data_IF_223117243596
#
_entry.id   IF_223117243596
#
_cell.length_a   1.000
_cell.length_b   1.000
_cell.length_c   1.000
_cell.angle_alpha   90.00
_cell.angle_beta   90.00
_cell.angle_gamma   90.00
#
_symmetry.space_group_name_H-M   'P 1'
#
loop_
_entity.id
_entity.type
_entity.pdbx_description
1 polymer ?
#
# COMPACT_ATOMS: atom_id res chain seq x y z
N UNK A 1 -46.27 -16.12 9.14
CA UNK A 1 -45.08 -14.91 9.04
C UNK A 1 -43.87 -16.30 9.35
N UNK A 2 -43.06 -16.51 8.34
CA UNK A 2 -41.65 -17.62 8.70
C UNK A 2 -40.89 -16.76 8.44
N UNK A 3 -40.00 -17.03 10.26
CA UNK A 3 -38.98 -15.88 10.24
C UNK A 3 -37.97 -16.76 9.89
N UNK A 4 -37.51 -16.43 8.56
CA UNK A 4 -36.32 -16.79 7.81
C UNK A 4 -35.32 -16.48 8.94
N UNK A 5 -34.48 -17.47 9.42
CA UNK A 5 -33.66 -17.75 10.42
C UNK A 5 -32.04 -17.84 9.76
N UNK A 6 -31.40 -16.81 9.34
CA UNK A 6 -29.98 -17.30 8.71
C UNK A 6 -29.17 -17.85 9.88
N UNK A 7 -29.00 -19.22 9.76
CA UNK A 7 -28.01 -19.24 10.76
C UNK A 7 -26.71 -19.38 9.70
N UNK A 8 -25.88 -17.95 10.48
CA UNK A 8 -24.84 -17.93 9.86
C UNK A 8 -23.86 -18.46 10.57
N UNK A 9 -23.16 -19.38 10.03
CA UNK A 9 -21.74 -20.57 10.90
C UNK A 9 -20.71 -19.27 10.84
N UNK A 10 -19.67 -19.63 11.87
CA UNK A 10 -18.47 -19.50 12.26
C UNK A 10 -17.57 -18.49 11.25
N UNK A 11 -17.72 -17.06 11.30
CA UNK A 11 -16.39 -16.84 11.14
C UNK A 11 -15.41 -16.78 11.87
N UNK A 12 -14.67 -18.02 11.61
CA UNK A 12 -13.04 -18.61 11.89
C UNK A 12 -12.08 -17.86 10.93
N UNK A 13 -11.44 -16.51 11.23
CA UNK A 13 -10.50 -16.24 10.42
C UNK A 13 -8.84 -16.53 11.26
N UNK A 14 -9.08 -17.96 10.65
CA UNK A 14 -7.78 -18.58 11.03
C UNK A 14 -6.26 -18.82 9.70
N UNK A 15 -5.68 -18.30 10.23
CA UNK A 15 -4.36 -18.20 9.61
C UNK A 15 -4.00 -19.47 9.23
N UNK A 16 -4.72 -20.65 8.56
CA UNK A 16 -4.78 -21.87 8.16
C UNK A 16 -4.19 -22.02 6.49
N UNK A 17 -2.72 -21.55 5.89
CA UNK A 17 -2.33 -21.84 4.69
C UNK A 17 -3.16 -21.06 3.25
N UNK A 18 -3.18 -19.64 4.10
CA UNK A 18 -3.62 -18.53 3.22
C UNK A 18 -3.20 -18.53 1.68
N UNK A 19 -2.29 -19.36 1.52
CA UNK A 19 -1.74 -19.22 -0.05
C UNK A 19 -2.51 -20.01 -1.15
N UNK A 20 -3.27 -21.12 -0.26
CA UNK A 20 -3.85 -22.12 -0.71
C UNK A 20 -5.28 -21.68 -1.35
N UNK A 21 -6.39 -20.90 -0.72
CA UNK A 21 -7.71 -20.12 -0.43
C UNK A 21 -7.62 -18.82 -1.54
N UNK A 22 -6.56 -18.03 -1.17
CA UNK A 22 -6.54 -17.12 -2.18
C UNK A 22 -6.04 -16.75 -3.59
N UNK A 23 -5.87 -18.26 -4.18
CA UNK A 23 -5.25 -18.55 -5.29
C UNK A 23 -6.47 -18.82 -5.87
N UNK A 24 -7.54 -18.97 -5.33
CA UNK A 24 -9.11 -19.90 -6.20
C UNK A 24 -9.89 -18.46 -6.56
N UNK A 25 -9.32 -17.09 -5.92
CA UNK A 25 -10.58 -16.15 -6.55
C UNK A 25 -9.00 -14.82 -7.01
N UNK A 26 -7.97 -15.13 -6.85
CA UNK A 26 -7.06 -14.20 -7.62
C UNK A 26 -6.16 -14.98 -8.11
N UNK A 27 -5.55 -14.23 -9.77
CA UNK A 27 -5.02 -15.07 -10.01
C UNK A 27 -3.16 -14.64 -9.80
N UNK A 28 -2.20 -15.85 -9.73
CA UNK A 28 -0.87 -15.34 -9.17
C UNK A 28 -0.53 -14.72 -10.00
N UNK A 29 0.17 -13.51 -8.89
CA UNK A 29 1.17 -12.47 -9.90
C UNK A 29 2.43 -12.67 -9.94
N UNK A 30 3.60 -12.88 -10.37
CA UNK A 30 5.06 -13.00 -10.60
C UNK A 30 5.72 -11.22 -10.90
N UNK A 31 6.15 -10.74 -9.78
CA UNK A 31 6.91 -9.50 -9.98
C UNK A 31 8.21 -10.17 -9.52
N UNK A 32 9.25 -9.93 -10.00
CA UNK A 32 10.44 -10.12 -9.91
C UNK A 32 11.08 -9.73 -8.30
N UNK A 33 10.89 -10.67 -7.66
CA UNK A 33 12.21 -10.33 -6.29
C UNK A 33 12.76 -10.32 -6.33
N UNK A 34 13.63 -9.43 -5.39
CA UNK A 34 14.98 -8.94 -5.23
C UNK A 34 15.48 -7.97 -6.59
N UNK A 35 14.53 -8.11 -7.70
CA UNK A 35 15.11 -7.19 -8.44
C UNK A 35 15.28 -5.40 -8.60
N UNK A 36 14.57 -5.03 -7.77
CA UNK A 36 15.03 -3.77 -7.00
C UNK A 36 16.31 -3.55 -5.91
N UNK A 37 16.95 -3.00 -5.46
CA UNK A 37 17.46 -2.44 -4.58
C UNK A 37 16.81 -1.89 -3.14
N UNK A 38 16.87 -1.66 -2.18
CA UNK A 38 15.91 -0.92 -1.29
C UNK A 38 16.34 0.72 -1.34
N UNK A 39 15.65 1.20 -1.44
CA UNK A 39 15.68 2.56 -1.82
C UNK A 39 16.46 3.90 -1.14
N UNK A 40 16.67 3.09 0.50
CA UNK A 40 17.53 4.09 0.91
C UNK A 40 18.30 3.45 1.96
N UNK A 41 19.36 4.16 2.35
CA UNK A 41 20.28 3.48 3.46
C UNK A 41 19.91 4.11 5.06
N UNK A 42 18.74 2.91 5.32
CA UNK A 42 18.65 3.49 6.71
C UNK A 42 18.25 1.52 7.22
N UNK A 43 17.61 1.69 8.50
CA UNK A 43 17.15 0.66 8.70
C UNK A 43 15.51 0.01 8.09
N UNK A 44 15.76 -1.31 7.77
CA UNK A 44 14.58 -1.71 6.60
C UNK A 44 13.66 -1.59 7.68
N UNK A 45 12.36 -1.00 7.14
CA UNK A 45 11.13 -0.68 7.84
C UNK A 45 10.07 0.17 7.07
N UNK A 46 8.48 0.80 7.63
CA UNK A 46 8.00 1.15 7.06
C UNK A 46 7.55 1.96 8.05
N UNK A 47 7.27 3.39 7.65
CA UNK A 47 6.31 4.20 8.28
C UNK A 47 4.79 4.14 7.74
N UNK A 48 4.67 3.72 6.80
CA UNK A 48 3.40 3.48 5.56
C UNK A 48 3.60 2.79 4.97
N UNK A 49 2.51 1.38 4.15
CA UNK A 49 2.50 0.73 3.19
C UNK A 49 1.83 1.07 1.91
N UNK A 50 1.96 0.24 1.09
CA UNK A 50 1.04 0.79 0.11
C UNK A 50 -0.78 0.13 0.10
N UNK A 51 -1.42 1.22 -0.28
CA UNK A 51 -3.06 0.83 -0.27
C UNK A 51 -3.49 0.66 1.30
N UNK A 52 -2.70 1.57 1.73
CA UNK A 52 -3.18 1.90 3.15
C UNK A 52 -4.40 3.31 3.30
N UNK A 53 -5.84 3.07 4.16
CA UNK A 53 -6.70 4.23 3.72
C UNK A 53 -6.16 5.44 3.92
N UNK A 54 -6.29 6.20 3.46
CA UNK A 54 -6.05 7.71 3.73
C UNK A 54 -7.35 8.36 3.57
N UNK A 55 -7.69 9.60 4.56
CA UNK A 55 -9.11 10.42 4.12
C UNK A 55 -9.86 10.34 3.25
N UNK A 56 -9.05 10.60 2.01
CA UNK A 56 -10.23 10.62 0.78
C UNK A 56 -8.69 10.05 -0.30
N UNK A 57 -8.03 9.23 -0.27
CA UNK A 57 -7.20 8.15 -1.10
C UNK A 57 -6.92 7.46 -0.60
N UNK A 58 -5.99 6.08 -1.18
CA UNK A 58 -5.51 5.06 -0.82
C UNK A 58 -3.52 5.68 -1.11
N UNK A 59 -2.55 5.33 0.06
CA UNK A 59 -1.49 5.66 -0.61
C UNK A 59 -1.39 4.73 -1.21
N UNK A 60 -0.53 5.43 -1.84
CA UNK A 60 0.21 5.01 -3.15
C UNK A 60 1.64 4.40 -3.14
N UNK A 61 2.36 4.37 -2.23
CA UNK A 61 3.70 3.84 -2.43
C UNK A 61 3.94 3.03 -1.21
N UNK A 62 5.50 3.12 -0.89
CA UNK A 62 6.14 2.86 1.13
C UNK A 62 6.54 4.09 1.12
N UNK A 63 6.14 4.54 2.11
CA UNK A 63 6.70 5.74 3.24
C UNK A 63 8.10 4.50 3.51
N UNK A 64 9.20 4.49 2.93
CA UNK A 64 10.38 4.08 4.05
C UNK A 64 10.78 4.87 5.11
N UNK A 65 11.27 4.02 6.07
CA UNK A 65 11.98 4.97 7.22
C UNK A 65 13.01 5.21 7.00
N UNK A 66 13.53 6.78 7.57
CA UNK A 66 14.55 7.18 7.49
C UNK A 66 15.42 7.35 8.88
N UNK A 67 14.97 6.83 9.69
CA UNK A 67 15.23 6.43 11.27
C UNK A 67 14.97 7.79 11.91
N UNK A 68 14.00 8.31 11.50
CA UNK A 68 13.72 9.66 11.99
C UNK A 68 14.54 10.72 11.73
N UNK A 69 15.37 11.11 10.57
CA UNK A 69 16.20 11.73 10.33
C UNK A 69 16.53 12.02 8.59
N UNK A 70 16.68 13.18 8.28
CA UNK A 70 16.79 14.05 6.66
C UNK A 70 18.36 13.62 6.94
N UNK A 71 18.39 13.56 5.37
CA UNK A 71 19.75 13.53 4.07
C UNK A 71 20.35 12.05 4.44
N UNK A 72 19.26 11.07 4.90
CA UNK A 72 19.85 9.79 4.21
C UNK A 72 20.08 9.57 2.95
N UNK A 73 21.11 9.07 2.65
CA UNK A 73 20.90 8.38 0.84
C UNK A 73 20.34 7.65 0.34
N UNK A 74 19.62 8.65 -0.28
CA UNK A 74 18.76 7.43 -1.83
C UNK A 74 19.31 6.98 -2.66
N UNK A 75 19.28 5.53 -2.99
CA UNK A 75 19.55 4.84 -3.64
C UNK A 75 18.57 4.56 -5.03
N UNK A 76 19.59 4.29 -6.22
CA UNK A 76 18.54 4.16 -7.65
C UNK A 76 18.17 2.54 -6.92
N UNK A 77 16.79 2.53 -7.54
CA UNK A 77 16.58 0.49 -6.93
C UNK A 77 17.07 -0.38 -8.03
N UNK A 78 16.90 0.02 -9.16
CA UNK A 78 17.34 -0.15 -10.43
C UNK A 78 18.16 0.55 -11.45
N UNK A 79 19.20 0.10 -12.47
CA UNK A 79 19.59 0.69 -13.54
C UNK A 79 18.26 1.43 -14.43
N UNK A 80 18.99 2.99 -14.19
CA UNK A 80 18.33 3.38 -15.73
C UNK A 80 18.16 5.03 -15.87
N UNK A 81 17.36 5.91 -16.25
CA UNK A 81 17.57 7.05 -16.26
C UNK A 81 16.31 7.60 -15.38
N UNK A 82 16.27 9.30 -14.91
CA UNK A 82 15.84 10.20 -14.24
C UNK A 82 15.16 11.01 -15.20
N UNK A 83 13.36 10.77 -15.13
CA UNK A 83 12.58 11.71 -15.61
C UNK A 83 12.10 12.70 -14.55
N UNK A 84 10.91 13.08 -14.37
CA UNK A 84 10.23 14.42 -14.10
C UNK A 84 10.57 14.18 -12.22
N UNK A 85 10.36 14.65 -11.69
CA UNK A 85 10.50 15.01 -10.07
C UNK A 85 11.77 13.92 -9.82
N UNK A 86 11.63 12.82 -9.34
CA UNK A 86 13.00 11.71 -9.27
C UNK A 86 11.89 10.40 -9.92
N UNK A 87 11.78 10.69 -11.00
CA UNK A 87 11.19 9.30 -11.73
C UNK A 87 12.12 9.00 -12.25
N UNK A 88 12.65 7.52 -12.04
CA UNK A 88 13.42 6.61 -12.89
C UNK A 88 13.10 5.74 -13.75
N UNK A 89 13.10 5.74 -15.07
CA UNK A 89 12.42 4.63 -15.68
C UNK A 89 13.47 3.44 -15.93
N UNK A 90 13.43 2.71 -15.91
CA UNK A 90 14.15 0.81 -15.45
C UNK A 90 13.89 0.51 -17.46
N UNK A 91 14.43 -0.25 -17.60
CA UNK A 91 14.82 -1.17 -18.76
C UNK A 91 13.33 -2.19 -18.86
N UNK A 92 13.20 -2.50 -17.81
CA UNK A 92 12.23 -3.88 -17.92
C UNK A 92 10.79 -3.10 -17.73
N UNK A 93 10.84 -1.91 -18.28
CA UNK A 93 9.36 -1.35 -18.51
C UNK A 93 8.88 -0.80 -17.27
N UNK A 94 9.46 -0.96 -15.64
CA UNK A 94 9.02 -0.30 -14.72
C UNK A 94 9.87 1.82 -14.50
N UNK A 95 8.42 2.20 -13.75
CA UNK A 95 9.24 3.33 -13.12
C UNK A 95 9.42 3.63 -11.79
N UNK A 96 10.23 3.88 -10.89
CA UNK A 96 10.27 4.19 -9.57
C UNK A 96 9.85 5.88 -9.61
N UNK A 97 9.45 6.14 -8.47
CA UNK A 97 9.08 7.44 -7.86
C UNK A 97 9.81 7.45 -6.30
N UNK A 98 10.53 8.43 -6.51
CA UNK A 98 11.15 8.86 -4.86
C UNK A 98 10.80 10.84 -4.71
N UNK A 99 10.17 10.79 -3.50
CA UNK A 99 9.44 12.52 -2.72
C UNK A 99 9.97 12.26 -1.56
N UNK A 100 9.46 13.20 -1.43
CA UNK A 100 10.06 13.71 0.18
C UNK A 100 11.60 14.13 0.85
N UNK A 101 12.18 14.47 -0.86
CA UNK A 101 13.53 14.21 -0.85
C UNK A 101 14.14 15.69 -0.35
N UNK A 102 15.07 16.20 0.00
CA UNK A 102 15.96 17.26 0.81
C UNK A 102 16.87 17.84 -0.81
N UNK A 103 17.73 17.04 -1.29
CA UNK A 103 18.61 17.93 -1.86
C UNK A 103 18.62 16.35 -2.92
N UNK A 104 19.19 16.93 -4.39
CA UNK A 104 19.97 15.68 -5.22
C UNK A 104 21.00 15.54 -5.19
N UNK A 105 21.43 14.71 -5.53
CA UNK A 105 22.75 14.58 -6.44
C UNK A 105 23.24 15.55 -6.96
N UNK A 106 24.84 16.30 -6.68
CA UNK A 106 25.18 17.05 -7.21
C UNK A 106 25.03 17.51 -8.12
N UNK A 107 25.23 16.55 -9.44
CA UNK A 107 25.32 17.07 -10.59
C UNK A 107 23.80 17.42 -11.49
N UNK A 108 22.93 16.41 -10.59
CA UNK A 108 21.32 17.15 -10.90
C UNK A 108 21.11 18.30 -10.26
N UNK A 109 21.26 18.30 -9.27
CA UNK A 109 20.92 20.01 -8.45
C UNK A 109 21.91 20.96 -9.06
N UNK A 110 22.53 21.05 -9.74
CA UNK A 110 23.46 22.10 -10.33
C UNK A 110 22.09 22.03 -11.93
N UNK A 111 22.34 20.88 -12.24
CA UNK A 111 21.65 21.27 -13.00
C UNK A 111 19.96 21.39 -13.11
N UNK A 112 19.29 20.81 -12.34
CA UNK A 112 17.60 21.76 -11.93
C UNK A 112 17.77 22.98 -11.43
N UNK A 113 19.25 23.60 -10.68
CA UNK A 113 19.30 25.23 -10.56
C UNK A 113 19.43 26.17 -11.76
N UNK A 114 20.26 25.30 -12.55
CA UNK A 114 20.39 25.79 -14.11
C UNK A 114 19.40 26.28 -14.89
N UNK A 115 18.25 25.25 -14.92
CA UNK A 115 17.02 25.31 -15.32
C UNK A 115 15.93 26.28 -14.66
N UNK A 116 16.12 26.32 -13.38
CA UNK A 116 15.18 27.70 -12.40
C UNK A 116 15.57 28.75 -13.07
N UNK A 117 16.74 28.29 -13.45
CA UNK A 117 17.32 29.92 -13.30
C UNK A 117 17.03 30.73 -14.90
N UNK A 118 16.73 29.67 -15.79
CA UNK A 118 16.78 29.94 -17.62
C UNK A 118 15.28 30.01 -17.38
N UNK A 119 14.38 29.35 -16.88
CA UNK A 119 13.07 29.36 -16.52
C UNK A 119 11.98 30.19 -16.16
N UNK A 120 13.28 31.01 -14.81
CA UNK A 120 12.60 31.99 -13.96
C UNK A 120 11.47 31.31 -13.07
N UNK A 121 11.41 30.10 -12.44
CA UNK A 121 10.57 29.47 -12.02
C UNK A 121 10.88 28.50 -11.12
N UNK A 122 10.74 28.37 -9.58
CA UNK A 122 11.28 27.49 -8.70
C UNK A 122 10.35 26.15 -8.78
N UNK A 123 9.43 26.12 -9.41
CA UNK A 123 8.65 24.93 -10.01
C UNK A 123 8.90 24.61 -11.45
N UNK A 124 9.98 23.80 -11.42
CA UNK A 124 10.49 23.15 -12.67
C UNK A 124 9.54 21.45 -13.06
N UNK A 125 9.26 21.43 -14.45
CA UNK A 125 9.00 19.93 -14.71
C UNK A 125 10.20 19.77 -15.97
N UNK A 126 11.32 18.89 -15.76
CA UNK A 126 12.24 18.52 -16.67
C UNK A 126 12.23 17.10 -17.06
N UNK A 127 11.53 17.40 -18.57
CA UNK A 127 12.22 15.62 -19.28
C UNK A 127 13.71 15.34 -19.59
N UNK A 128 14.43 14.81 -18.66
CA UNK A 128 16.10 14.56 -18.96
C UNK A 128 16.19 13.81 -19.85
N UNK A 129 16.77 13.86 -20.82
CA UNK A 129 17.60 13.06 -21.76
C UNK A 129 17.78 11.57 -21.36
N UNK A 130 17.67 10.47 -21.47
CA UNK A 130 18.14 9.13 -20.92
C UNK A 130 19.90 9.06 -20.15
N UNK A 131 20.34 9.63 -21.81
CA UNK A 131 21.85 9.74 -21.45
C UNK A 131 22.32 10.97 -20.51
N UNK A 132 21.71 11.84 -19.99
CA UNK A 132 21.85 13.37 -19.22
C UNK A 132 22.60 12.63 -17.93
N UNK A 133 21.61 12.00 -17.01
CA UNK A 133 22.19 11.49 -16.01
C UNK A 133 21.65 9.74 -15.68
N UNK A 134 22.52 8.91 -16.86
CA UNK A 134 22.47 7.71 -15.76
C UNK A 134 22.74 7.19 -14.85
N UNK A 135 21.74 6.34 -14.02
CA UNK A 135 22.24 5.98 -12.90
C UNK A 135 22.14 4.59 -12.94
N UNK A 136 23.55 3.48 -12.03
CA UNK A 136 23.72 2.27 -11.95
C UNK A 136 22.45 2.36 -10.54
N UNK A 137 21.97 0.19 -10.22
CA UNK A 137 21.49 0.17 -9.18
C UNK A 137 22.23 0.34 -7.92
N UNK A 138 21.87 1.33 -7.03
CA UNK A 138 22.74 1.65 -5.59
C UNK A 138 23.13 2.76 -5.92
N UNK A 139 23.28 3.81 -7.12
CA UNK A 139 23.88 4.53 -6.82
C UNK A 139 23.31 5.82 -5.96
N UNK A 140 23.74 6.29 -5.19
CA UNK A 140 23.14 7.62 -4.74
C UNK A 140 22.77 9.10 -5.68
N UNK A 141 21.10 8.95 -5.54
CA UNK A 141 20.26 9.59 -6.20
C UNK A 141 19.74 11.18 -5.95
N UNK A 142 19.71 11.15 -4.27
CA UNK A 142 19.04 12.12 -3.38
C UNK A 142 19.23 12.58 -2.13
N UNK A 143 18.88 13.23 -1.43
CA UNK A 143 18.96 13.04 -0.16
C UNK A 143 17.59 12.92 0.64
N UNK A 144 17.22 11.87 1.65
CA UNK A 144 15.95 12.07 2.62
C UNK A 144 15.52 13.29 2.58
N UNK A 145 14.57 14.21 2.89
CA UNK A 145 13.96 14.77 3.73
C UNK A 145 12.83 14.72 4.40
N UNK A 146 11.68 15.99 4.41
CA UNK A 146 10.80 16.05 4.91
C UNK A 146 9.42 17.14 4.42
N UNK A 147 10.10 17.01 2.94
CA UNK A 147 9.49 18.10 1.95
C UNK A 147 8.58 18.09 1.49
N UNK A 148 7.25 19.23 1.35
CA UNK A 148 5.53 19.11 0.64
C UNK A 148 4.85 18.60 1.68
N UNK A 149 3.59 17.59 1.43
CA UNK A 149 2.83 17.07 2.10
C UNK A 149 3.21 16.02 3.23
N UNK A 150 4.40 16.35 4.28
CA UNK A 150 4.88 15.07 4.83
C UNK A 150 4.83 15.31 6.15
N UNK A 151 4.62 14.57 7.08
CA UNK A 151 4.41 14.83 8.91
C UNK A 151 5.12 14.64 9.48
N UNK A 152 6.92 14.23 9.03
CA UNK A 152 8.25 13.84 9.36
C UNK A 152 8.79 12.97 8.48
N UNK A 153 10.37 13.37 8.66
CA UNK A 153 11.02 12.21 7.90
C UNK A 153 10.71 11.32 7.13
N UNK A 154 10.97 10.71 5.68
CA UNK A 154 10.84 9.76 5.46
C UNK A 154 10.78 9.40 4.01
N UNK A 155 10.87 8.59 3.27
CA UNK A 155 11.19 8.60 1.51
C UNK A 155 9.86 7.94 1.17
N UNK A 156 9.17 8.31 0.39
CA UNK A 156 7.88 8.22 -0.16
C UNK A 156 8.53 7.45 -1.32
N UNK A 157 7.83 6.36 -1.27
CA UNK A 157 8.34 5.35 -2.58
C UNK A 157 7.37 4.53 -3.39
N UNK A 158 7.26 4.65 -4.59
CA UNK A 158 6.81 4.10 -5.82
C UNK A 158 7.94 3.01 -6.56
N UNK A 159 6.57 2.41 -7.09
CA UNK A 159 6.87 1.30 -8.56
C UNK A 159 5.86 1.53 -9.30
N UNK A 160 5.60 2.18 -10.77
CA UNK A 160 4.53 1.76 -11.81
C UNK A 160 5.10 1.41 -13.15
N UNK A 161 3.84 0.72 -13.18
CA UNK A 161 4.17 0.33 -15.09
C UNK A 161 4.14 1.64 -15.32
N UNK A 162 5.95 1.74 -16.28
CA UNK A 162 5.69 2.72 -17.11
C UNK A 162 4.58 3.16 -18.77
N UNK A 163 4.32 2.23 -18.84
CA UNK A 163 3.22 2.23 -19.85
C UNK A 163 1.95 2.97 -19.81
N UNK A 164 1.53 2.37 -18.60
CA UNK A 164 -0.01 2.74 -17.73
C UNK A 164 0.02 3.65 -16.82
N UNK A 165 1.20 4.03 -15.87
CA UNK A 165 1.33 4.69 -15.00
C UNK A 165 0.85 4.41 -13.58
N UNK A 166 0.29 2.92 -13.62
CA UNK A 166 -0.32 2.29 -12.80
C UNK A 166 0.36 1.90 -11.75
N UNK A 167 0.39 2.16 -10.44
CA UNK A 167 0.96 2.16 -9.36
C UNK A 167 0.83 1.06 -8.94
N UNK A 168 2.27 0.01 -8.57
CA UNK A 168 2.10 -1.21 -8.28
C UNK A 168 2.18 -1.54 -6.93
N UNK A 169 1.99 -2.14 -5.76
CA UNK A 169 2.67 -2.63 -4.73
C UNK A 169 3.65 -2.89 -4.61
N UNK A 170 4.99 -1.86 -3.78
CA UNK A 170 6.10 -2.37 -4.20
C UNK A 170 6.08 -3.70 -3.17
N UNK A 171 5.89 -4.15 -1.81
CA UNK A 171 5.78 -4.97 -1.32
C UNK A 171 6.17 -6.20 -2.00
N UNK A 172 5.34 -6.25 -3.03
CA UNK A 172 5.55 -7.55 -3.75
C UNK A 172 6.64 -7.48 -4.90
N UNK A 173 7.73 -6.91 -4.80
CA UNK A 173 9.13 -7.27 -5.16
C UNK A 173 10.21 -7.21 -4.39
N UNK A 174 10.38 -7.63 -3.47
CA UNK A 174 10.86 -8.58 -2.30
C UNK A 174 11.66 -7.68 -1.84
N UNK A 175 11.73 -6.31 -1.05
CA UNK A 175 12.56 -5.67 -0.28
C UNK A 175 12.95 -6.26 0.79
N UNK A 176 12.88 -7.40 1.02
CA UNK A 176 13.40 -7.71 2.47
C UNK A 176 12.73 -7.65 3.89
N UNK A 177 11.78 -6.63 3.84
CA UNK A 177 11.36 -6.01 4.86
C UNK A 177 10.82 -6.77 5.61
N UNK A 178 11.07 -7.39 6.69
CA UNK A 178 10.93 -8.88 7.83
C UNK A 178 9.73 -8.22 8.27
N UNK A 179 8.70 -9.37 8.24
CA UNK A 179 7.24 -9.13 8.77
C UNK A 179 6.53 -10.56 8.86
N UNK A 180 6.43 -10.59 10.78
CA UNK A 180 5.68 -11.80 11.26
C UNK A 180 4.67 -11.93 12.30
N UNK A 181 4.17 -9.71 11.84
CA UNK A 181 3.36 -10.02 12.76
C UNK A 181 1.80 -9.70 12.01
N UNK A 182 0.41 -10.50 12.33
CA UNK A 182 -0.36 -10.93 11.80
C UNK A 182 -1.49 -9.65 11.90
N UNK A 183 -2.27 -9.48 11.50
CA UNK A 183 -3.33 -7.99 10.88
C UNK A 183 -4.00 -8.39 12.24
N UNK A 184 -4.34 -7.02 13.00
CA UNK A 184 -5.24 -6.87 13.87
C UNK A 184 -6.69 -6.98 13.41
N UNK A 185 -8.00 -7.28 13.71
CA UNK A 185 -9.00 -6.77 13.60
C UNK A 185 -9.89 -6.06 14.30
N UNK A 186 -10.25 -4.75 14.06
CA UNK A 186 -10.71 -4.03 15.34
C UNK A 186 -12.03 -4.21 15.59
N UNK A 187 -12.91 -3.79 13.94
CA UNK A 187 -14.54 -4.34 14.13
C UNK A 187 -14.90 -5.37 12.69
N UNK A 188 -15.92 -5.62 13.46
CA UNK A 188 -16.66 -6.04 11.98
C UNK A 188 -18.16 -5.65 11.86
N UNK A 189 -18.79 -4.92 10.72
CA UNK A 189 -19.88 -4.70 10.95
C UNK A 189 -20.63 -5.76 9.78
N UNK A 190 -21.78 -5.62 9.94
CA UNK A 190 -23.04 -6.55 9.31
C UNK A 190 -23.95 -5.46 8.76
N UNK A 191 -24.09 -5.24 7.06
CA UNK A 191 -25.30 -4.49 6.87
C UNK A 191 -26.32 -5.01 6.14
N UNK A 192 -27.28 -5.18 5.98
CA UNK A 192 -28.77 -4.74 5.35
C UNK A 192 -27.94 -4.53 4.03
N UNK A 193 -28.48 -5.83 2.83
CA UNK A 193 -27.76 -5.10 1.79
C UNK A 193 -29.09 -4.75 0.36
N UNK A 194 -30.65 -4.77 1.25
CA UNK A 194 -31.96 -4.30 0.60
C UNK A 194 -31.96 -2.87 0.58
N UNK A 195 -30.62 -2.38 1.81
CA UNK A 195 -30.83 -0.65 1.82
C UNK A 195 -29.20 -0.33 0.93
N UNK A 196 -29.02 0.88 0.90
CA UNK A 196 -27.89 1.81 0.37
C UNK A 196 -27.11 1.58 1.59
N UNK A 197 -25.77 2.08 2.01
CA UNK A 197 -24.73 1.35 2.73
C UNK A 197 -25.05 2.95 3.39
N UNK A 198 -25.43 4.01 2.95
CA UNK A 198 -25.30 5.34 2.93
C UNK A 198 -27.24 5.43 4.01
N UNK A 199 -27.76 4.74 3.62
CA UNK A 199 -28.72 4.39 4.38
C UNK A 199 -29.64 4.39 5.38
N UNK A 200 -28.06 3.48 5.89
CA UNK A 200 -28.09 2.58 7.41
C UNK A 200 -27.02 2.87 8.29
N UNK A 201 -27.34 2.64 9.53
CA UNK A 201 -26.12 2.16 10.45
C UNK A 201 -25.68 0.90 10.46
N UNK A 202 -24.65 0.11 10.16
CA UNK A 202 -24.61 -1.46 10.24
C UNK A 202 -24.16 -1.85 12.31
N UNK A 203 -24.82 -2.87 11.76
CA UNK A 203 -24.71 -3.23 13.05
C UNK A 203 -23.28 -4.08 13.32
N UNK A 204 -22.68 -3.62 14.43
CA UNK A 204 -21.32 -3.82 15.08
C UNK A 204 -21.20 -4.85 16.07
N UNK A 205 -20.30 -5.80 15.29
CA UNK A 205 -20.60 -7.16 16.09
C UNK A 205 -18.59 -7.24 17.00
N UNK A 206 -19.47 -7.53 18.14
CA UNK A 206 -18.32 -7.33 19.04
C UNK A 206 -17.15 -9.06 18.64
N UNK A 207 -15.96 -8.56 18.73
CA UNK A 207 -14.74 -9.55 18.73
C UNK A 207 -14.10 -10.07 19.50
N UNK A 208 -13.91 -11.72 19.99
CA UNK A 208 -12.71 -11.78 21.17
C UNK A 208 -11.50 -12.36 19.94
N UNK A 209 -10.04 -12.14 20.44
CA UNK A 209 -9.45 -13.17 20.39
C UNK A 209 -8.91 -14.52 20.98
N UNK A 210 -8.82 -15.31 20.39
CA UNK A 210 -8.51 -16.58 21.22
C UNK A 210 -7.09 -17.46 20.30
N UNK A 211 -5.98 -17.54 21.13
CA UNK A 211 -4.61 -18.04 20.30
C UNK A 211 -4.44 -17.24 18.93
N UNK A 212 -4.73 -16.07 18.73
CA UNK A 212 -4.39 -15.56 17.39
C UNK A 212 -6.13 -15.52 16.29
N UNK A 213 -6.86 -16.00 16.53
CA UNK A 213 -8.09 -16.02 15.87
C UNK A 213 -9.06 -15.46 16.17
N UNK A 214 -9.75 -14.55 15.61
CA UNK A 214 -11.09 -13.72 15.95
C UNK A 214 -12.14 -14.10 16.01
N UNK A 215 -13.22 -14.52 16.92
CA UNK A 215 -14.19 -14.69 16.83
C UNK A 215 -15.18 -13.62 17.24
N UNK A 216 -16.40 -13.70 16.53
CA UNK A 216 -17.62 -12.88 17.22
C UNK A 216 -18.25 -13.20 18.42
N UNK A 217 -18.36 -12.64 19.37
CA UNK A 217 -19.56 -12.31 20.71
C UNK A 217 -20.71 -11.25 20.55
N UNK A 218 -21.82 -12.50 20.26
CA UNK A 218 -21.89 -13.89 20.37
C UNK A 218 -21.91 -14.69 19.39
N UNK A 219 -21.44 -16.21 19.54
CA UNK A 219 -21.20 -16.95 18.34
C UNK A 219 -22.35 -16.63 17.54
N UNK A 220 -23.63 -17.04 17.42
CA UNK A 220 -24.22 -16.85 16.55
C UNK A 220 -24.89 -15.09 16.41
N UNK A 221 -24.73 -14.54 14.97
CA UNK A 221 -25.54 -13.24 14.73
C UNK A 221 -26.82 -13.23 14.32
N UNK A 222 -28.06 -13.00 14.72
CA UNK A 222 -28.97 -12.85 14.09
C UNK A 222 -29.26 -11.37 13.21
N UNK A 223 -29.76 -11.65 12.34
CA UNK A 223 -30.48 -10.17 11.51
C UNK A 223 -31.85 -10.45 10.48
N UNK A 224 -31.84 -9.14 10.62
CA UNK A 224 -33.56 -9.56 10.03
C UNK A 224 -33.64 -9.10 8.79
N UNK A 225 -32.85 -9.82 7.83
CA UNK A 225 -32.74 -9.31 5.96
C UNK A 225 -32.45 -11.17 5.92
N UNK A 226 -32.74 -11.13 5.07
CA UNK A 226 -32.25 -11.96 3.39
C UNK A 226 -31.10 -11.81 3.31
N UNK A 227 -30.40 -10.60 2.99
CA UNK A 227 -29.13 -10.12 2.71
C UNK A 227 -28.48 -9.46 3.05
N UNK A 228 -27.16 -9.76 3.35
CA UNK A 228 -26.32 -9.02 4.09
C UNK A 228 -24.71 -9.16 3.64
N UNK A 229 -24.01 -7.55 3.96
CA UNK A 229 -23.04 -7.80 3.45
C UNK A 229 -21.84 -7.47 5.09
N UNK A 230 -20.59 -7.53 4.54
CA UNK A 230 -19.91 -7.75 5.93
C UNK A 230 -18.51 -6.35 5.33
N UNK A 231 -18.22 -5.95 6.73
CA UNK A 231 -17.16 -4.70 6.80
C UNK A 231 -15.94 -5.36 7.54
N UNK A 232 -15.15 -5.11 7.68
CA UNK A 232 -13.54 -4.75 8.62
C UNK A 232 -12.80 -4.02 8.59
N UNK A 233 -13.04 -3.09 9.61
CA UNK A 233 -11.66 -2.69 10.36
C UNK A 233 -10.41 -3.29 10.65
N UNK A 234 -9.56 -2.87 10.01
CA UNK A 234 -8.61 -4.15 10.33
C UNK A 234 -7.07 -3.07 10.03
N UNK A 235 -5.89 -3.17 10.76
CA UNK A 235 -4.57 -3.03 10.47
C UNK A 235 -3.84 -3.53 10.90
N UNK A 236 -2.82 -3.61 10.23
CA UNK A 236 -1.03 -4.44 10.21
C UNK A 236 -0.25 -3.92 10.23
N UNK A 237 0.84 -4.33 10.91
CA UNK A 237 2.17 -3.80 11.53
C UNK A 237 3.74 -4.72 10.37
N UNK A 238 4.15 -4.26 10.32
CA UNK A 238 5.70 -4.74 10.19
C UNK A 238 6.33 -5.15 11.40
N UNK A 239 7.24 -6.05 11.57
CA UNK A 239 8.20 -6.71 12.72
C UNK A 239 9.15 -5.41 13.00
N UNK A 240 8.97 -4.82 14.16
CA UNK A 240 9.44 -4.11 14.82
C UNK A 240 9.08 -2.73 14.28
N UNK A 241 7.92 -2.28 14.21
CA UNK A 241 7.57 -0.98 13.96
C UNK A 241 6.19 -1.37 14.53
N UNK A 242 5.94 -0.06 15.02
CA UNK A 242 4.65 0.60 15.62
C UNK A 242 3.33 1.04 14.87
N UNK A 243 3.57 1.47 13.78
CA UNK A 243 2.82 2.50 12.88
C UNK A 243 1.87 1.13 12.35
N UNK A 244 0.32 1.36 12.45
CA UNK A 244 -0.34 0.50 12.21
C UNK A 244 -0.65 1.43 10.04
N UNK A 245 -0.72 0.10 9.63
CA UNK A 245 -0.43 0.19 8.28
C UNK A 245 -2.12 -0.92 7.50
N UNK A 246 -1.94 -0.40 6.50
CA UNK A 246 -2.68 -1.28 5.75
C UNK A 246 -2.86 -2.69 5.65
N UNK A 247 -3.79 -3.40 5.59
CA UNK A 247 -4.60 -4.71 5.20
C UNK A 247 -4.08 -5.37 3.69
N UNK A 248 -3.24 -6.13 2.96
CA UNK A 248 -3.03 -6.48 1.45
C UNK A 248 -4.35 -7.00 0.96
N UNK A 249 -4.52 -8.22 1.78
CA UNK A 249 -5.83 -9.57 1.06
C UNK A 249 -6.73 -9.37 2.36
N UNK A 250 -8.12 -9.48 2.25
CA UNK A 250 -9.25 -10.36 2.64
C UNK A 250 -10.18 -11.19 1.92
N UNK A 251 -10.58 -11.86 2.14
CA UNK A 251 -10.97 -13.64 1.90
C UNK A 251 -12.65 -13.65 2.99
N UNK A 252 -13.75 -13.43 2.16
CA UNK A 252 -14.61 -13.69 2.74
C UNK A 252 -15.01 -15.44 2.18
N UNK A 253 -15.34 -16.49 3.31
CA UNK A 253 -15.38 -17.38 3.57
C UNK A 253 -17.01 -17.82 3.92
N UNK A 254 -18.12 -19.04 3.08
CA UNK A 254 -18.71 -19.21 3.45
C UNK A 254 -18.67 -21.16 3.54
N UNK A 255 -18.29 -21.43 4.74
CA UNK A 255 -18.04 -22.68 4.93
C UNK A 255 -16.49 -22.66 4.11
N UNK A 256 -15.96 -23.91 3.84
CA UNK A 256 -14.43 -23.85 3.22
C UNK A 256 -14.39 -22.92 1.62
N UNK A 257 -15.69 -22.57 1.63
CA UNK A 257 -15.76 -21.74 -0.26
C UNK A 257 -15.38 -20.54 -0.35
N UNK A 258 -14.31 -20.46 -1.00
CA UNK A 258 -14.27 -18.65 -0.91
C UNK A 258 -15.64 -18.06 -1.80
N UNK A 259 -15.98 -17.26 -1.68
CA UNK A 259 -17.21 -16.14 -1.60
C UNK A 259 -16.72 -14.76 -2.68
N UNK A 260 -16.61 -13.84 -2.12
CA UNK A 260 -15.32 -12.78 -2.76
C UNK A 260 -14.36 -12.44 -1.97
N UNK A 261 -13.92 -10.98 -2.32
CA UNK A 261 -12.25 -10.80 -2.01
C UNK A 261 -11.99 -9.73 -2.31
N UNK A 262 -11.07 -9.09 -1.75
CA UNK A 262 -10.38 -8.11 -2.42
C UNK A 262 -8.42 -8.10 -2.07
N UNK A 263 -7.74 -7.85 -2.99
CA UNK A 263 -6.03 -7.76 -2.86
C UNK A 263 -5.61 -6.92 -3.18
N UNK A 264 -5.06 -6.21 -2.88
CA UNK A 264 -4.43 -4.36 -3.05
C UNK A 264 -2.93 -4.58 -3.97
N UNK A 265 -2.63 -5.43 -4.89
CA UNK A 265 -1.59 -5.39 -5.79
C UNK A 265 -1.39 -4.00 -6.56
N UNK A 266 -2.00 -3.19 -7.41
CA UNK A 266 -2.06 -2.39 -7.88
C UNK A 266 -3.24 -1.12 -7.43
N UNK A 267 -2.93 0.15 -7.73
CA UNK A 267 -3.88 0.96 -7.93
C UNK A 267 -3.50 2.08 -8.94
N UNK A 268 -4.65 2.99 -9.84
CA UNK A 268 -4.39 3.69 -10.51
C UNK A 268 -4.85 5.16 -9.76
N UNK A 269 -3.84 6.01 -9.78
CA UNK A 269 -4.29 7.63 -9.42
C UNK A 269 -5.97 8.21 -9.80
N UNK A 270 -6.49 7.79 -10.96
CA UNK A 270 -7.74 7.96 -11.27
C UNK A 270 -8.61 7.07 -10.20
N UNK A 271 -8.77 6.26 -10.07
CA UNK A 271 -9.56 5.29 -9.07
C UNK A 271 -9.04 5.46 -7.65
N UNK A 272 -7.52 6.08 -7.16
CA UNK A 272 -7.71 5.96 -5.53
C UNK A 272 -8.49 6.99 -4.94
N UNK A 273 -9.52 7.62 -5.45
CA UNK A 273 -10.40 8.68 -4.82
C UNK A 273 -11.93 7.66 -4.48
N UNK A 274 -12.23 6.72 -5.28
CA UNK A 274 -13.62 5.78 -5.08
C UNK A 274 -13.90 5.37 -4.23
N UNK A 275 -12.63 5.39 -3.22
CA UNK A 275 -12.84 4.80 -1.46
C UNK A 275 -14.12 5.75 -0.72
N UNK A 276 -13.84 7.02 -1.48
CA UNK A 276 -15.20 7.93 -1.11
C UNK A 276 -16.62 7.92 -0.85
N UNK A 277 -16.22 6.85 -2.14
CA UNK A 277 -17.76 6.02 -2.55
C UNK A 277 -18.52 5.11 -1.77
N UNK A 278 -18.00 4.73 -0.27
CA UNK A 278 -18.60 3.93 0.41
C UNK A 278 -18.79 4.42 1.91
#
# INVERSE_FOLDING_TARGET
>A
MLKNNLKLFFLILTFVDANISAAQLFSPKNYPADYFEYPVVATRGLAANFGELRPNHYHMGLDCRTDQAQNKKILAADDGYIGRCIYINHPNGLTTLYAHLNDFYEGLEKYVKEQQYALKSWAVYLDIPPNLFPVKRGDTIALSGNSGGSQGPHLHFEIRDTKTDKVLNPLLFGFGIPDTVAPDIVRLAVYNRNLSTYEQTPKLIPLKKIKGTYITAPALITVNTDKVSFGISATDRVTGSSNRNGIYEAVLFNDDKPITGFQIDNISYDETRYLNAH
#
